data_IF_169606639014
#
_entry.id   IF_169606639014
#
_cell.length_a   1.000
_cell.length_b   1.000
_cell.length_c   1.000
_cell.angle_alpha   90.00
_cell.angle_beta   90.00
_cell.angle_gamma   90.00
#
_symmetry.space_group_name_H-M   'P 1'
#
loop_
_entity.id
_entity.type
_entity.pdbx_description
1 polymer ?
#
# COMPACT_ATOMS: atom_id res chain seq x y z
N UNK A 1 -4.58 -5.53 -13.40
CA UNK A 1 -4.57 -6.12 -12.52
C UNK A 1 -4.27 -7.31 -12.94
N UNK A 2 -2.83 -8.01 -11.77
CA UNK A 2 -2.14 -9.13 -11.81
C UNK A 2 -2.56 -9.86 -10.38
N UNK A 3 -2.89 -11.08 -10.95
CA UNK A 3 -3.32 -12.25 -9.64
C UNK A 3 -2.63 -13.68 -9.81
N UNK A 4 -2.06 -14.49 -9.00
CA UNK A 4 -1.86 -15.55 -8.85
C UNK A 4 -2.69 -16.57 -8.28
N UNK A 5 -2.95 -18.09 -8.98
CA UNK A 5 -3.82 -18.89 -9.26
C UNK A 5 -3.02 -20.32 -8.55
N UNK A 6 -3.71 -20.53 -7.88
CA UNK A 6 -3.66 -22.28 -7.45
C UNK A 6 -4.39 -23.16 -8.32
N UNK A 7 -4.64 -24.30 -8.19
CA UNK A 7 -5.16 -25.12 -8.97
C UNK A 7 -6.72 -25.40 -9.43
N UNK A 8 -7.34 -24.09 -8.78
CA UNK A 8 -8.58 -24.18 -8.73
C UNK A 8 -8.92 -22.65 -9.20
N UNK A 9 -9.16 -22.34 -10.36
CA UNK A 9 -9.43 -21.89 -11.25
C UNK A 9 -10.77 -20.17 -10.72
N UNK A 10 -11.90 -20.96 -10.26
CA UNK A 10 -12.26 -19.89 -9.54
C UNK A 10 -12.27 -18.74 -8.34
N UNK A 11 -11.66 -19.10 -7.19
CA UNK A 11 -11.48 -18.15 -6.02
C UNK A 11 -10.55 -16.71 -6.32
N UNK A 12 -9.88 -17.37 -8.26
CA UNK A 12 -8.87 -16.34 -7.94
C UNK A 12 -9.51 -15.24 -8.72
N UNK A 13 -10.84 -15.82 -9.62
CA UNK A 13 -11.13 -14.86 -10.79
C UNK A 13 -12.32 -14.00 -9.85
N UNK A 14 -12.78 -14.66 -9.23
CA UNK A 14 -13.55 -13.94 -8.05
C UNK A 14 -13.12 -12.83 -6.83
N UNK A 15 -11.53 -13.18 -6.44
CA UNK A 15 -11.07 -12.05 -6.16
C UNK A 15 -10.51 -11.07 -7.10
N UNK A 16 -9.92 -11.41 -8.51
CA UNK A 16 -9.99 -10.30 -9.61
C UNK A 16 -11.05 -8.77 -9.92
N UNK A 17 -12.11 -9.73 -10.14
CA UNK A 17 -13.23 -9.33 -9.83
C UNK A 17 -13.66 -8.24 -8.83
N UNK A 18 -13.41 -8.78 -7.54
CA UNK A 18 -13.43 -7.80 -6.58
C UNK A 18 -12.27 -6.84 -7.03
N UNK A 19 -11.55 -6.88 -6.94
CA UNK A 19 -10.38 -6.34 -7.57
C UNK A 19 -10.72 -4.86 -8.31
N UNK A 20 -11.41 -5.30 -8.92
CA UNK A 20 -12.01 -4.36 -10.13
C UNK A 20 -13.04 -3.63 -9.67
N UNK A 21 -13.97 -4.24 -8.54
CA UNK A 21 -14.69 -3.18 -7.95
C UNK A 21 -13.94 -1.76 -7.14
N UNK A 22 -12.65 -2.85 -6.61
CA UNK A 22 -12.17 -1.61 -5.91
C UNK A 22 -11.39 -0.55 -6.75
N UNK A 23 -10.43 -0.95 -8.03
CA UNK A 23 -10.14 -0.26 -8.80
C UNK A 23 -11.48 0.80 -9.13
N UNK A 24 -12.53 0.88 -9.62
CA UNK A 24 -13.32 1.70 -9.89
C UNK A 24 -13.80 2.27 -8.82
N UNK A 25 -13.83 1.95 -7.38
CA UNK A 25 -13.86 2.41 -6.56
C UNK A 25 -12.96 3.50 -6.25
N UNK A 26 -11.97 3.04 -6.61
CA UNK A 26 -10.62 4.47 -6.43
C UNK A 26 -10.79 5.28 -7.37
N UNK A 27 -12.13 5.58 -8.42
CA UNK A 27 -11.77 6.61 -9.61
C UNK A 27 -10.73 6.03 -11.09
N UNK A 28 -10.00 4.74 -11.10
CA UNK A 28 -9.48 4.21 -12.33
C UNK A 28 -10.33 2.99 -12.65
N UNK A 29 -9.94 3.24 -14.21
CA UNK A 29 -10.82 2.08 -14.80
C UNK A 29 -9.50 0.46 -15.10
N UNK A 30 -10.29 -0.40 -15.12
CA UNK A 30 -9.83 -1.41 -14.97
C UNK A 30 -9.73 -2.16 -16.39
N UNK A 31 -8.07 -2.26 -16.94
CA UNK A 31 -8.45 -2.54 -18.44
C UNK A 31 -7.99 -3.71 -18.39
N UNK A 32 -7.32 -4.29 -17.99
CA UNK A 32 -6.66 -5.82 -18.14
C UNK A 32 -6.73 -6.84 -16.87
N UNK A 33 -6.55 -8.18 -17.22
CA UNK A 33 -6.30 -8.83 -16.04
C UNK A 33 -5.14 -9.67 -16.63
N UNK A 34 -4.27 -10.21 -15.88
CA UNK A 34 -3.29 -11.34 -16.02
C UNK A 34 -2.81 -11.95 -15.26
N UNK A 35 -3.25 -13.08 -15.51
CA UNK A 35 -3.16 -14.17 -14.26
C UNK A 35 -1.80 -15.29 -14.44
N UNK A 36 -1.31 -15.90 -13.50
CA UNK A 36 -0.18 -16.69 -13.55
C UNK A 36 -0.74 -17.96 -12.66
N UNK A 37 -0.96 -19.25 -13.23
CA UNK A 37 -1.07 -20.32 -12.44
C UNK A 37 0.09 -20.95 -11.63
N UNK A 38 0.29 -20.51 -10.58
CA UNK A 38 1.58 -20.74 -9.59
C UNK A 38 0.92 -20.60 -7.83
N UNK A 39 1.59 -21.51 -7.43
CA UNK A 39 0.99 -22.15 -5.66
C UNK A 39 1.53 -21.13 -4.98
N UNK A 40 2.64 -20.00 -5.59
CA UNK A 40 3.47 -19.48 -4.27
C UNK A 40 4.17 -18.44 -5.23
N UNK A 41 4.48 -16.80 -4.44
CA UNK A 41 4.87 -16.01 -5.39
C UNK A 41 6.28 -15.80 -5.66
N UNK A 42 6.52 -15.47 -7.03
CA UNK A 42 7.93 -15.42 -7.26
C UNK A 42 8.63 -14.27 -6.06
N UNK A 43 9.73 -14.99 -5.76
CA UNK A 43 9.91 -14.25 -4.82
C UNK A 43 10.74 -12.63 -5.45
N UNK A 44 10.70 -12.23 -6.31
CA UNK A 44 12.02 -11.25 -6.96
C UNK A 44 10.59 -10.03 -7.83
N UNK A 45 9.74 -11.10 -8.14
CA UNK A 45 8.69 -10.06 -9.33
C UNK A 45 7.24 -10.49 -9.02
N UNK A 46 6.54 -11.23 -7.63
CA UNK A 46 5.65 -11.70 -7.83
C UNK A 46 4.58 -13.14 -8.93
N UNK A 47 5.22 -12.64 -9.78
CA UNK A 47 4.69 -13.19 -11.60
C UNK A 47 6.02 -14.19 -11.71
N UNK A 48 6.06 -14.77 -12.76
CA UNK A 48 7.35 -15.22 -13.51
C UNK A 48 8.06 -14.23 -14.27
N UNK A 49 9.34 -14.17 -14.36
CA UNK A 49 9.93 -13.29 -15.50
C UNK A 49 9.63 -12.58 -16.78
N UNK A 50 9.01 -13.79 -17.31
CA UNK A 50 8.80 -13.55 -18.73
C UNK A 50 7.60 -13.52 -18.50
N UNK A 51 6.43 -13.83 -17.66
CA UNK A 51 4.96 -12.84 -17.40
C UNK A 51 5.03 -11.61 -17.20
N UNK A 52 6.19 -11.31 -16.57
CA UNK A 52 6.27 -9.70 -16.02
C UNK A 52 6.64 -9.21 -17.33
N UNK A 53 7.62 -9.49 -18.17
CA UNK A 53 7.79 -8.65 -19.46
C UNK A 53 7.00 -9.03 -20.38
N UNK A 54 5.91 -10.04 -20.49
CA UNK A 54 4.36 -9.85 -21.40
C UNK A 54 3.48 -8.74 -20.95
N UNK A 55 3.43 -8.52 -19.19
CA UNK A 55 2.37 -6.83 -18.92
C UNK A 55 3.48 -6.28 -19.04
N UNK A 56 4.88 -5.79 -19.24
CA UNK A 56 5.34 -4.84 -19.73
C UNK A 56 4.78 -4.25 -21.20
N UNK A 57 4.65 -5.27 -21.85
CA UNK A 57 4.41 -5.27 -23.31
C UNK A 57 2.85 -4.35 -23.72
N UNK A 58 2.04 -5.24 -22.64
CA UNK A 58 1.22 -4.62 -22.07
C UNK A 58 0.46 -3.47 -21.61
N UNK A 59 1.34 -3.24 -21.00
CA UNK A 59 1.19 -1.65 -20.33
C UNK A 59 1.68 -1.04 -21.31
N UNK A 60 2.45 -1.13 -21.93
CA UNK A 60 2.62 0.01 -23.06
C UNK A 60 2.14 -0.17 -24.03
N UNK A 61 1.30 -1.20 -24.68
CA UNK A 61 0.47 -1.08 -25.88
C UNK A 61 -1.28 -0.62 -25.04
N UNK A 62 -1.43 -1.13 -24.37
CA UNK A 62 -2.90 -0.37 -23.68
C UNK A 62 -2.79 0.84 -22.93
N UNK A 63 -1.67 1.37 -22.58
CA UNK A 63 -0.96 2.80 -22.02
C UNK A 63 -1.80 2.88 -20.80
N UNK A 64 -1.13 1.66 -19.87
CA UNK A 64 -1.34 1.49 -18.56
C UNK A 64 -0.89 2.52 -17.64
N UNK A 65 -1.02 3.37 -16.77
CA UNK A 65 -0.18 4.50 -15.80
C UNK A 65 -0.27 3.28 -14.44
N UNK A 66 -1.08 2.12 -14.22
CA UNK A 66 -0.88 1.58 -12.97
C UNK A 66 -0.93 -0.04 -12.92
N UNK A 67 -0.06 -0.69 -12.43
CA UNK A 67 -0.50 -1.97 -12.43
C UNK A 67 -0.55 -2.56 -11.21
N UNK A 68 -1.62 -3.24 -10.39
CA UNK A 68 -2.25 -3.57 -9.37
C UNK A 68 -1.69 -4.86 -9.05
N UNK A 69 -1.60 -5.40 -8.14
CA UNK A 69 -1.39 -6.80 -7.41
C UNK A 69 -2.08 -7.15 -6.83
N UNK A 70 -2.99 -8.27 -6.68
CA UNK A 70 -4.12 -8.54 -6.21
C UNK A 70 -3.37 -9.40 -4.68
N UNK A 71 -2.28 -9.62 -4.81
CA UNK A 71 -1.55 -9.94 -3.41
C UNK A 71 -0.51 -8.73 -2.99
N UNK A 72 0.22 -8.81 -1.61
CA UNK A 72 0.61 -8.09 -1.05
C UNK A 72 2.30 -8.06 -1.97
N UNK A 73 3.05 -6.87 -2.21
CA UNK A 73 4.08 -6.70 -2.72
C UNK A 73 4.95 -6.76 -1.27
N UNK A 74 6.58 -7.29 -1.71
CA UNK A 74 7.65 -7.60 -0.91
C UNK A 74 7.79 -5.42 -1.80
N UNK A 75 9.15 -4.59 -1.01
CA UNK A 75 9.73 -3.62 -1.59
C UNK A 75 10.23 -3.94 -2.99
N UNK A 76 10.79 -5.56 -2.96
CA UNK A 76 11.80 -5.52 -3.51
C UNK A 76 11.30 -6.38 -5.16
N UNK A 77 9.90 -6.96 -4.60
CA UNK A 77 9.16 -7.17 -5.78
C UNK A 77 8.58 -5.87 -6.52
N UNK A 78 8.10 -4.94 -5.69
CA UNK A 78 7.21 -3.83 -6.56
C UNK A 78 8.42 -3.04 -7.04
N UNK A 79 9.48 -2.98 -6.83
CA UNK A 79 10.58 -2.04 -7.57
C UNK A 79 11.01 -2.90 -8.85
N UNK A 80 11.83 -4.56 -8.70
CA UNK A 80 11.55 -5.08 -9.82
C UNK A 80 10.61 -5.50 -10.74
N UNK A 81 9.22 -5.10 -10.63
CA UNK A 81 7.80 -5.08 -11.32
C UNK A 81 8.40 -3.48 -12.04
N UNK A 82 8.25 -2.47 -11.51
CA UNK A 82 8.07 -1.06 -12.15
C UNK A 82 9.40 -0.76 -12.84
N UNK A 83 10.30 -1.71 -12.64
CA UNK A 83 11.50 -1.05 -13.82
C UNK A 83 11.05 -1.88 -14.91
N UNK A 84 10.27 -3.23 -14.95
CA UNK A 84 10.16 -4.15 -15.94
C UNK A 84 8.94 -3.39 -16.82
N UNK A 85 7.76 -3.04 -16.13
CA UNK A 85 6.44 -2.47 -16.92
C UNK A 85 6.59 -0.98 -16.84
N UNK A 86 7.71 -0.40 -16.59
CA UNK A 86 8.00 1.63 -16.51
C UNK A 86 6.59 2.36 -15.90
N UNK A 87 5.45 1.90 -15.15
CA UNK A 87 4.85 2.36 -14.55
C UNK A 87 4.31 1.93 -13.55
N UNK A 88 3.72 2.85 -12.71
CA UNK A 88 3.28 2.89 -10.72
C UNK A 88 2.67 1.02 -10.95
N UNK A 89 3.61 0.80 -9.59
CA UNK A 89 2.71 -0.35 -9.02
C UNK A 89 2.67 -0.79 -8.09
N UNK A 90 1.65 -1.40 -7.12
CA UNK A 90 0.72 -1.27 -6.08
C UNK A 90 0.26 -1.86 -5.95
N UNK A 91 -0.17 -2.71 -4.21
CA UNK A 91 -0.78 -3.91 -4.31
C UNK A 91 -2.24 -3.70 -3.55
N UNK A 92 -2.78 -4.27 -3.46
CA UNK A 92 -4.35 -4.49 -2.67
C UNK A 92 -4.65 -4.00 -1.95
N UNK A 93 -3.18 -3.74 -0.48
CA UNK A 93 -3.00 -2.80 0.46
C UNK A 93 -3.48 -1.61 0.34
N UNK A 94 -2.45 -1.41 -0.44
CA UNK A 94 -1.73 0.23 -0.96
C UNK A 94 -3.72 0.51 -1.76
N UNK A 95 -4.00 -0.22 -2.90
CA UNK A 95 -5.40 0.44 -3.05
C UNK A 95 -6.16 0.70 -2.11
N UNK A 96 -6.51 -0.30 -1.11
CA UNK A 96 -7.57 -0.04 -0.04
C UNK A 96 -7.66 1.36 1.13
N UNK A 97 -5.96 1.72 1.11
CA UNK A 97 -5.74 2.75 1.80
C UNK A 97 -6.16 4.10 1.06
N UNK A 98 -6.03 4.13 -0.39
CA UNK A 98 -6.36 5.15 -0.98
C UNK A 98 -7.57 5.42 -0.93
N UNK A 99 -8.32 4.58 -1.31
CA UNK A 99 -9.39 4.74 -1.20
C UNK A 99 -10.03 5.20 0.18
N UNK A 100 -9.88 4.56 1.44
CA UNK A 100 -9.81 4.98 2.46
C UNK A 100 -9.75 6.58 2.66
N UNK A 101 -8.10 6.89 2.28
CA UNK A 101 -8.00 8.24 2.39
C UNK A 101 -9.28 8.93 1.37
N UNK A 102 -9.42 9.06 0.44
CA UNK A 102 -10.61 9.77 -0.26
C UNK A 102 -11.83 9.92 0.25
N UNK A 103 -12.48 8.56 1.17
CA UNK A 103 -13.33 8.60 2.05
C UNK A 103 -13.42 9.16 3.62
N UNK A 104 -12.21 9.05 4.10
CA UNK A 104 -12.40 9.73 4.98
C UNK A 104 -12.70 11.12 5.50
N UNK A 105 -13.90 11.31 5.97
CA UNK A 105 -14.48 12.60 5.96
C UNK A 105 -14.21 13.38 7.24
N UNK A 106 -14.32 12.46 8.56
CA UNK A 106 -14.09 12.72 10.18
C UNK A 106 -12.73 13.02 10.39
N UNK A 107 -12.37 14.26 11.48
CA UNK A 107 -11.17 13.81 11.94
C UNK A 107 -10.35 12.52 12.61
N UNK A 108 -11.13 12.00 12.91
CA UNK A 108 -11.15 10.70 13.51
C UNK A 108 -10.44 9.84 12.66
N UNK A 109 -11.36 9.19 11.17
CA UNK A 109 -11.36 8.52 10.41
C UNK A 109 -10.24 8.76 9.55
N UNK A 110 -9.83 10.49 9.48
CA UNK A 110 -8.39 10.96 8.92
C UNK A 110 -7.20 10.23 9.64
N UNK A 111 -7.47 10.62 11.07
CA UNK A 111 -6.41 9.91 11.64
C UNK A 111 -5.88 8.15 11.43
N UNK A 112 -6.96 7.58 11.30
CA UNK A 112 -6.91 6.10 11.38
C UNK A 112 -6.33 5.45 10.00
N UNK A 113 -6.73 6.35 9.27
CA UNK A 113 -6.24 5.95 7.62
C UNK A 113 -4.73 6.86 7.52
N UNK A 114 -4.22 7.69 8.15
CA UNK A 114 -2.78 8.18 8.64
C UNK A 114 -2.40 7.53 8.96
N UNK A 115 -2.60 6.70 10.00
CA UNK A 115 -1.90 5.83 10.91
C UNK A 115 -1.48 4.53 9.93
N UNK A 116 -2.63 4.03 9.30
CA UNK A 116 -2.77 2.67 8.75
C UNK A 116 -1.42 3.03 7.27
N UNK A 117 -1.58 4.23 6.72
CA UNK A 117 -0.55 4.31 5.44
C UNK A 117 1.14 4.51 6.07
N UNK A 118 0.92 5.16 7.39
CA UNK A 118 2.49 5.59 8.01
C UNK A 118 3.09 3.79 8.77
N UNK A 119 2.32 2.64 8.76
CA UNK A 119 2.47 1.09 9.04
C UNK A 119 2.63 0.70 8.34
N UNK A 120 1.83 0.84 7.03
CA UNK A 120 1.91 0.18 6.09
C UNK A 120 3.50 0.70 5.01
N UNK A 121 3.56 1.51 5.27
CA UNK A 121 4.98 2.67 4.77
C UNK A 121 6.31 2.03 5.63
N UNK A 122 5.69 2.38 6.57
CA UNK A 122 7.57 1.95 7.68
C UNK A 122 8.26 1.16 7.60
N UNK A 123 7.72 -0.61 7.47
CA UNK A 123 8.64 -1.66 6.67
C UNK A 123 9.11 -1.89 5.44
N UNK A 124 8.33 -0.91 4.46
CA UNK A 124 8.52 -0.49 3.18
C UNK A 124 9.34 0.23 2.56
N UNK A 125 9.92 0.92 3.52
CA UNK A 125 11.06 2.29 3.15
C UNK A 125 13.03 2.15 2.98
N UNK A 126 12.64 0.20 3.78
CA UNK A 126 14.59 -0.15 3.70
C UNK A 126 14.19 -0.75 2.15
N UNK A 127 13.24 -0.90 1.40
CA UNK A 127 13.84 -1.13 -0.09
C UNK A 127 14.13 -0.01 -1.20
N UNK A 128 13.88 1.09 -0.27
CA UNK A 128 14.31 2.47 -0.99
C UNK A 128 15.66 2.76 -0.77
N UNK A 129 16.12 2.68 0.19
CA UNK A 129 17.58 2.70 1.29
C UNK A 129 18.83 2.24 -0.11
N UNK A 130 18.75 1.35 -0.92
CA UNK A 130 19.35 0.69 -1.31
C UNK A 130 19.90 1.66 -2.69
N UNK A 131 18.72 2.40 -3.30
CA UNK A 131 18.95 3.08 -4.27
C UNK A 131 19.39 4.48 -3.61
N UNK A 132 19.45 4.45 -2.77
CA UNK A 132 20.15 6.28 -1.78
C UNK A 132 21.46 5.94 -1.34
N UNK A 133 21.61 4.58 -0.97
CA UNK A 133 22.88 4.18 -0.51
C UNK A 133 24.06 4.28 -2.25
N UNK A 134 23.55 3.99 -3.05
CA UNK A 134 24.23 4.00 -4.44
C UNK A 134 24.45 5.64 -4.64
N UNK A 135 23.51 6.41 -4.66
CA UNK A 135 23.76 7.68 -5.00
C UNK A 135 24.90 8.53 -3.74
N UNK A 136 25.15 7.97 -2.41
CA UNK A 136 25.79 8.17 -1.24
C UNK A 136 27.41 7.59 -1.14
N UNK A 137 27.45 6.31 -2.31
CA UNK A 137 28.29 5.53 -1.79
C UNK A 137 29.78 5.96 -2.76
N UNK A 138 29.88 7.05 -3.04
CA UNK A 138 31.32 7.52 -3.79
C UNK A 138 32.08 8.71 -2.86
N UNK A 139 32.81 8.04 -2.30
CA UNK A 139 33.87 8.71 -1.33
C UNK A 139 33.47 9.79 -0.12
N UNK A 140 33.84 9.29 0.92
CA UNK A 140 33.86 10.34 2.09
C UNK A 140 32.86 10.68 3.26
N UNK A 141 31.97 9.75 3.15
CA UNK A 141 31.46 9.99 4.94
C UNK A 141 31.92 9.47 5.85
N UNK A 142 33.19 9.48 6.18
CA UNK A 142 33.82 9.48 7.34
C UNK A 142 33.04 10.34 8.27
N UNK A 143 32.04 10.29 8.97
CA UNK A 143 31.62 11.10 10.10
C UNK A 143 30.68 10.38 10.84
N UNK A 144 29.57 10.93 12.55
CA UNK A 144 28.73 10.22 12.50
C UNK A 144 27.46 10.75 12.22
N UNK A 145 27.36 10.18 10.65
CA UNK A 145 26.06 11.18 10.64
C UNK A 145 24.77 10.32 10.11
N UNK A 146 23.86 10.53 10.15
CA UNK A 146 22.35 9.83 10.01
C UNK A 146 22.18 9.42 8.70
N UNK A 147 22.06 8.02 8.59
CA UNK A 147 21.58 7.97 7.14
C UNK A 147 20.52 8.83 6.55
N UNK A 148 20.29 9.16 5.52
CA UNK A 148 18.93 9.54 4.64
C UNK A 148 17.79 8.47 5.40
N UNK A 149 17.66 7.32 5.10
CA UNK A 149 16.53 6.12 5.56
C UNK A 149 16.52 6.37 7.12
N UNK A 150 17.36 6.23 7.91
CA UNK A 150 16.94 6.61 9.20
C UNK A 150 16.80 7.89 9.59
N UNK A 151 17.14 8.70 8.79
CA UNK A 151 16.25 9.72 9.33
C UNK A 151 14.58 9.71 8.75
N UNK A 152 14.04 9.35 7.89
CA UNK A 152 12.89 8.99 6.99
C UNK A 152 12.43 8.25 8.30
N UNK A 153 13.27 6.95 8.55
CA UNK A 153 12.70 6.59 9.13
C UNK A 153 12.32 6.90 10.94
N UNK A 154 12.95 7.92 11.49
CA UNK A 154 12.36 8.67 12.45
C UNK A 154 11.60 9.55 12.44
N UNK A 155 11.80 10.19 11.37
CA UNK A 155 10.18 11.05 10.97
C UNK A 155 9.04 10.50 10.84
N UNK A 156 9.40 9.40 10.38
CA UNK A 156 7.87 8.31 10.44
C UNK A 156 7.32 7.90 11.64
N UNK A 157 8.68 7.94 12.45
CA UNK A 157 8.11 7.28 14.29
C UNK A 157 7.78 8.45 14.94
N UNK A 158 8.25 9.17 14.75
CA UNK A 158 7.93 10.59 14.96
C UNK A 158 6.11 10.98 15.26
N UNK A 159 5.94 11.06 13.92
CA UNK A 159 4.57 11.15 13.32
C UNK A 159 3.51 10.23 13.60
N UNK A 160 4.08 8.88 13.59
CA UNK A 160 2.95 8.02 14.54
C UNK A 160 2.93 8.19 15.68
N UNK A 161 3.87 8.28 16.74
CA UNK A 161 3.20 9.05 17.91
C UNK A 161 2.27 9.82 18.28
N UNK A 162 2.25 10.99 17.59
CA UNK A 162 1.48 12.34 17.48
C UNK A 162 0.29 11.83 16.81
N UNK A 163 -0.21 10.50 15.66
CA UNK A 163 -1.36 10.49 15.36
C UNK A 163 -1.76 9.92 16.15
N UNK A 164 -1.07 8.87 16.49
CA UNK A 164 -1.43 7.76 18.06
C UNK A 164 -1.94 8.58 19.08
N UNK A 165 -1.67 9.71 19.29
CA UNK A 165 -2.24 10.59 20.59
C UNK A 165 -3.13 11.07 20.26
N UNK A 166 -3.26 11.53 19.15
CA UNK A 166 -4.39 12.30 18.55
C UNK A 166 -5.58 11.46 18.71
N UNK A 167 -4.99 10.23 18.14
CA UNK A 167 -6.16 9.12 18.11
C UNK A 167 -7.11 8.97 19.13
N UNK A 168 -6.19 9.03 20.84
CA UNK A 168 -6.29 9.05 22.19
C UNK A 168 -7.47 9.34 22.64
N UNK A 169 -7.07 10.85 22.28
CA UNK A 169 -7.75 12.32 22.85
C UNK A 169 -9.31 12.30 22.04
N UNK A 170 -9.04 11.73 20.43
CA UNK A 170 -10.42 11.79 20.05
C UNK A 170 -11.70 10.32 21.03
N UNK A 171 -10.91 9.39 20.87
CA UNK A 171 -11.73 8.06 21.74
C UNK A 171 -12.21 9.01 23.11
N UNK A 172 -11.49 9.43 23.96
CA UNK A 172 -11.52 10.05 25.54
C UNK A 172 -12.65 10.76 24.89
N UNK A 173 -12.92 12.04 24.31
CA UNK A 173 -13.84 12.83 24.03
C UNK A 173 -15.38 12.16 23.92
N UNK A 174 -15.32 10.85 22.99
CA UNK A 174 -15.86 10.10 22.59
C UNK A 174 -16.51 9.41 23.59
N UNK A 175 -15.76 8.97 24.34
CA UNK A 175 -16.09 7.96 25.52
C UNK A 175 -16.96 8.57 26.47
N UNK A 176 -16.64 10.09 26.87
CA UNK A 176 -17.10 11.00 27.96
C UNK A 176 -18.17 11.39 27.44
N UNK A 177 -18.74 11.79 25.59
CA UNK A 177 -20.15 12.23 25.53
C UNK A 177 -21.61 10.68 25.35
N UNK A 178 -20.61 9.66 25.38
CA UNK A 178 -21.12 8.60 25.71
C UNK A 178 -21.75 8.36 26.80
N UNK A 179 -21.13 8.78 27.91
CA UNK A 179 -21.16 8.93 29.22
C UNK A 179 -22.58 10.02 29.64
N UNK A 180 -22.20 10.77 29.21
CA UNK A 180 -23.34 11.58 29.83
C UNK A 180 -25.05 11.28 28.63
N UNK A 181 -24.59 10.83 27.66
CA UNK A 181 -26.12 10.29 27.00
C UNK A 181 -26.71 9.15 28.09
N UNK A 182 -25.92 7.96 28.27
CA UNK A 182 -26.51 7.22 28.77
C UNK A 182 -26.55 7.76 30.07
N UNK A 183 -26.18 8.79 31.30
CA UNK A 183 -26.40 9.41 32.11
C UNK A 183 -28.26 10.11 32.19
N UNK A 184 -28.23 10.30 30.67
CA UNK A 184 -29.39 11.61 29.98
C UNK A 184 -30.86 10.39 29.54
N UNK A 185 -30.50 9.13 29.49
CA UNK A 185 -31.21 8.26 28.82
C UNK A 185 -31.79 8.77 27.77
N UNK A 186 -31.14 8.81 26.51
CA UNK A 186 -31.22 9.23 25.59
C UNK A 186 -30.85 7.65 24.40
N UNK A 187 -31.68 7.43 23.91
CA UNK A 187 -31.58 6.43 23.16
C UNK A 187 -30.35 6.36 21.92
N UNK A 188 -29.92 5.50 21.79
CA UNK A 188 -29.15 5.45 20.48
C UNK A 188 -29.25 4.21 19.79
N UNK A 189 -29.37 4.79 18.75
CA UNK A 189 -29.96 3.66 17.49
C UNK A 189 -28.16 3.27 17.10
#
# INVERSE_FOLDING_TARGET
MIGLGAEHHDPVESSLEELARLVQTAGAIPVLRILQERSRPHAATFLGRGKVKELGKACKEHKISVVIADGELSPAQRGNIEDIVQCGVIDRTQLILDIFARRARSSEGKLQVELAQLRYLLPRLIGFGQVLSRLGGGIGTRGPGETKLETDRRRIHRRLSVVQRQIEHVRRRRAQLRARRTKRQLLTV
#
